data_IF_735906688487
#
_entry.id   IF_735906688487
#
_cell.length_a   1.000
_cell.length_b   1.000
_cell.length_c   1.000
_cell.angle_alpha   90.00
_cell.angle_beta   90.00
_cell.angle_gamma   90.00
#
_symmetry.space_group_name_H-M   'P 1'
#
loop_
_entity.id
_entity.type
_entity.pdbx_description
1 polymer ?
#
# COMPACT_ATOMS: atom_id res chain seq x y z
N UNK A 1 -32.13 -1.69 -12.87
CA UNK A 1 -30.91 -1.53 -12.13
C UNK A 1 -31.20 -1.14 -10.62
N UNK A 2 -30.51 -2.01 -10.17
CA UNK A 2 -30.43 -1.48 -8.81
C UNK A 2 -29.87 -0.03 -8.54
N UNK A 3 -30.74 1.03 -7.86
CA UNK A 3 -30.23 2.15 -6.98
C UNK A 3 -29.25 2.04 -6.15
N UNK A 4 -28.20 2.73 -6.28
CA UNK A 4 -26.90 2.44 -5.25
C UNK A 4 -27.39 3.77 -4.04
N UNK A 5 -27.68 2.96 -2.96
CA UNK A 5 -27.99 3.63 -2.38
C UNK A 5 -26.62 4.86 -2.03
N UNK A 6 -27.47 5.87 -1.69
CA UNK A 6 -26.31 7.32 -1.17
C UNK A 6 -25.16 7.24 -0.52
N UNK A 7 -25.78 6.38 0.82
CA UNK A 7 -25.23 6.47 2.24
C UNK A 7 -23.81 5.17 1.62
N UNK A 8 -24.37 4.05 1.16
CA UNK A 8 -23.44 3.31 1.09
C UNK A 8 -21.99 4.11 -0.01
N UNK A 9 -22.01 4.86 -1.10
CA UNK A 9 -21.91 5.50 -2.14
C UNK A 9 -20.95 6.57 -1.10
N UNK A 10 -21.36 7.53 -0.18
CA UNK A 10 -21.09 8.17 0.62
C UNK A 10 -19.73 7.30 1.24
N UNK A 11 -20.10 6.36 2.17
CA UNK A 11 -19.19 5.82 2.67
C UNK A 11 -17.62 5.05 2.12
N UNK A 12 -17.87 4.79 0.78
CA UNK A 12 -17.04 4.33 0.04
C UNK A 12 -15.99 5.06 0.02
N UNK A 13 -16.39 6.77 -0.52
CA UNK A 13 -16.14 7.73 -0.80
C UNK A 13 -14.88 7.84 0.35
N UNK A 14 -15.66 8.79 1.36
CA UNK A 14 -15.27 8.38 2.76
C UNK A 14 -13.94 7.43 2.80
N UNK A 15 -14.14 6.42 2.82
CA UNK A 15 -12.76 5.70 3.11
C UNK A 15 -11.76 5.46 1.99
N UNK A 16 -12.58 5.69 0.77
CA UNK A 16 -11.38 5.90 -0.21
C UNK A 16 -10.11 7.38 0.68
N UNK A 17 -11.02 8.02 0.55
CA UNK A 17 -10.12 9.58 1.32
C UNK A 17 -9.56 9.18 2.23
N UNK A 18 -9.95 8.43 3.32
CA UNK A 18 -9.53 7.76 4.53
C UNK A 18 -7.86 7.28 4.12
N UNK A 19 -7.98 6.15 3.45
CA UNK A 19 -7.62 5.73 2.93
C UNK A 19 -5.89 6.12 1.88
N UNK A 20 -6.64 7.32 1.92
CA UNK A 20 -5.52 8.20 0.63
C UNK A 20 -4.69 9.45 2.46
N UNK A 21 -5.15 9.44 2.96
CA UNK A 21 -4.47 10.49 4.10
C UNK A 21 -4.37 9.60 4.64
N UNK A 22 -3.93 8.61 5.01
CA UNK A 22 -3.33 7.60 5.64
C UNK A 22 -1.73 6.98 4.87
N UNK A 23 -2.21 6.93 3.58
CA UNK A 23 -0.84 7.07 2.96
C UNK A 23 0.16 7.92 2.95
N UNK A 24 -0.42 9.22 2.68
CA UNK A 24 0.34 10.61 2.57
C UNK A 24 0.71 11.05 4.74
N UNK A 25 -0.10 10.18 5.30
CA UNK A 25 0.76 10.30 6.36
C UNK A 25 1.61 9.23 6.65
N UNK A 26 1.61 8.23 6.11
CA UNK A 26 3.06 7.11 6.35
C UNK A 26 3.81 7.52 5.42
N UNK A 27 4.04 8.30 4.55
CA UNK A 27 4.84 8.62 3.36
C UNK A 27 5.38 9.96 3.87
N UNK A 28 4.95 10.72 4.69
CA UNK A 28 5.85 12.01 5.89
C UNK A 28 6.41 10.90 6.85
N UNK A 29 6.14 10.74 7.46
CA UNK A 29 7.06 9.65 8.36
C UNK A 29 8.08 9.41 7.67
N UNK A 30 8.47 8.48 6.68
CA UNK A 30 9.35 7.86 5.78
C UNK A 30 9.94 9.06 5.33
N UNK A 31 9.62 10.03 5.01
CA UNK A 31 10.35 11.11 4.47
C UNK A 31 10.88 12.09 5.66
N UNK A 32 10.42 11.84 6.64
CA UNK A 32 10.80 12.95 7.87
C UNK A 32 12.58 12.88 8.19
N UNK A 33 13.63 11.74 8.01
CA UNK A 33 14.50 11.58 7.94
C UNK A 33 15.43 12.54 7.23
N UNK A 34 14.77 12.65 6.01
CA UNK A 34 15.33 13.58 4.72
C UNK A 34 15.21 15.15 4.64
N UNK A 35 13.94 15.17 5.30
CA UNK A 35 13.11 16.55 5.14
C UNK A 35 11.57 16.84 5.50
N UNK A 36 11.11 17.95 6.07
CA UNK A 36 9.75 18.32 6.40
C UNK A 36 9.03 18.54 5.38
N UNK A 37 8.05 17.92 4.80
CA UNK A 37 7.50 18.14 3.75
C UNK A 37 6.13 18.09 4.37
N UNK A 38 5.44 19.29 3.81
CA UNK A 38 4.10 19.56 4.47
C UNK A 38 2.98 18.46 3.87
N UNK A 39 2.05 17.79 5.13
CA UNK A 39 0.94 16.90 4.56
C UNK A 39 0.37 17.57 3.36
N UNK A 40 -0.14 18.58 3.58
CA UNK A 40 -1.60 18.59 2.21
C UNK A 40 0.29 18.67 0.90
N UNK A 41 0.68 18.90 0.75
CA UNK A 41 1.76 18.48 -0.26
C UNK A 41 1.94 17.02 -0.81
N UNK A 42 1.89 16.41 0.16
CA UNK A 42 2.41 15.04 0.06
C UNK A 42 1.01 14.39 -0.30
N UNK A 43 -0.25 14.24 0.46
CA UNK A 43 -2.14 14.45 0.14
C UNK A 43 -2.05 14.97 -1.49
N UNK A 44 -1.36 15.98 -1.40
CA UNK A 44 -2.16 16.36 -3.27
C UNK A 44 -0.98 15.36 -3.99
N UNK A 45 0.34 15.41 -3.92
CA UNK A 45 1.06 14.24 -4.44
C UNK A 45 0.59 12.95 -4.86
N UNK A 46 -0.25 12.63 -3.68
CA UNK A 46 -0.63 11.21 -3.60
C UNK A 46 -2.12 11.41 -4.53
N UNK A 47 -3.04 12.04 -4.24
CA UNK A 47 -4.13 12.08 -5.08
C UNK A 47 -3.81 12.38 -6.68
N UNK A 48 -3.05 13.22 -7.07
CA UNK A 48 -2.37 13.35 -8.34
C UNK A 48 -1.93 12.13 -8.70
N UNK A 49 -1.49 10.97 -7.74
CA UNK A 49 -0.29 9.78 -8.54
C UNK A 49 -1.44 8.97 -8.62
N UNK A 50 -2.81 8.43 -8.05
CA UNK A 50 -3.25 7.86 -8.02
C UNK A 50 -4.40 7.83 -9.11
N UNK A 51 -4.46 9.46 -9.47
CA UNK A 51 -5.59 10.04 -10.33
C UNK A 51 -5.06 9.44 -12.12
N UNK A 52 -3.55 9.50 -11.96
CA UNK A 52 -2.57 9.39 -12.94
C UNK A 52 -2.38 7.92 -13.32
N UNK A 53 -2.80 6.87 -12.20
CA UNK A 53 -2.86 5.50 -12.05
C UNK A 53 -4.52 5.10 -13.19
N UNK A 54 -5.01 5.87 -12.94
CA UNK A 54 -6.61 5.64 -13.63
C UNK A 54 -6.51 5.97 -14.79
N UNK A 55 -5.92 7.12 -15.30
CA UNK A 55 -5.59 7.46 -16.59
C UNK A 55 -4.19 6.69 -17.51
N UNK A 56 -3.85 6.40 -17.06
CA UNK A 56 -2.02 5.90 -17.32
C UNK A 56 -1.74 4.13 -17.46
N UNK A 57 -2.57 3.67 -16.29
CA UNK A 57 -2.39 2.54 -16.05
C UNK A 57 -0.87 2.38 -14.74
N UNK A 58 -0.57 1.43 -14.93
CA UNK A 58 0.79 1.14 -13.75
C UNK A 58 1.83 2.45 -13.97
N UNK A 59 1.60 2.74 -15.13
CA UNK A 59 3.12 3.84 -15.40
C UNK A 59 2.61 5.37 -14.41
N UNK A 60 1.34 5.85 -14.31
CA UNK A 60 1.11 6.59 -13.45
C UNK A 60 1.92 6.62 -11.78
N UNK A 61 1.97 5.58 -11.26
CA UNK A 61 2.82 5.08 -10.11
C UNK A 61 4.03 6.04 -10.45
N UNK A 62 4.71 6.37 -11.60
CA UNK A 62 6.41 6.89 -11.18
C UNK A 62 5.76 8.47 -11.34
N UNK A 63 4.54 8.72 -11.77
CA UNK A 63 3.97 10.64 -11.53
C UNK A 63 4.28 10.43 -9.86
N UNK A 64 4.22 10.09 -8.80
CA UNK A 64 3.99 10.40 -7.41
C UNK A 64 5.17 10.74 -7.31
N UNK A 65 6.45 10.20 -6.99
CA UNK A 65 7.92 9.71 -7.17
C UNK A 65 8.44 11.17 -8.21
N UNK A 66 8.20 11.70 -9.33
CA UNK A 66 8.23 12.25 -10.26
C UNK A 66 7.92 13.87 -9.68
N UNK A 67 6.59 14.01 -9.06
CA UNK A 67 5.81 15.38 -9.07
C UNK A 67 6.47 15.72 -7.62
N UNK A 68 6.69 14.97 -6.70
CA UNK A 68 7.03 15.64 -5.23
C UNK A 68 8.02 16.22 -5.39
N UNK A 69 9.62 15.87 -6.16
CA UNK A 69 10.40 16.75 -6.01
C UNK A 69 10.24 18.31 -7.20
N UNK A 70 9.81 18.17 -8.26
CA UNK A 70 8.60 18.93 -8.87
C UNK A 70 8.71 20.16 -7.89
N UNK A 71 7.61 19.92 -6.89
CA UNK A 71 6.87 20.84 -5.68
C UNK A 71 7.75 21.15 -5.09
N UNK A 72 8.58 20.57 -4.45
CA UNK A 72 9.56 20.58 -3.38
C UNK A 72 10.91 20.23 -3.99
N UNK A 73 11.94 21.30 -3.88
CA UNK A 73 13.27 21.29 -4.42
C UNK A 73 14.46 20.64 -3.15
N UNK A 74 13.49 20.69 -2.33
CA UNK A 74 14.38 19.99 -0.97
C UNK A 74 14.27 18.46 -1.08
N UNK A 75 13.06 17.62 -1.57
CA UNK A 75 13.24 16.20 -2.07
C UNK A 75 13.74 15.84 -3.46
N UNK A 76 15.25 15.20 -2.89
CA UNK A 76 16.09 14.35 -4.25
C UNK A 76 14.86 13.87 -4.99
N UNK A 77 14.93 12.97 -6.52
CA UNK A 77 14.48 12.55 -7.03
C UNK A 77 14.03 10.69 -6.81
N UNK A 78 15.98 10.75 -6.17
CA UNK A 78 15.96 9.46 -5.68
C UNK A 78 15.49 9.15 -4.17
N UNK A 79 15.48 10.08 -3.38
CA UNK A 79 14.88 9.93 -1.91
C UNK A 79 13.94 9.96 -2.12
N UNK A 80 13.07 10.44 -3.23
CA UNK A 80 11.46 9.81 -3.44
C UNK A 80 11.04 8.38 -3.87
N UNK A 81 12.00 8.28 -5.08
CA UNK A 81 11.89 6.51 -5.52
C UNK A 81 12.86 5.68 -4.05
N UNK A 82 13.01 5.84 -3.11
CA UNK A 82 13.52 4.80 -1.88
C UNK A 82 12.78 5.18 -1.19
N UNK A 83 11.97 6.17 -0.43
CA UNK A 83 10.65 5.93 0.01
C UNK A 83 9.72 5.16 -0.28
N UNK A 84 9.21 5.28 -2.21
CA UNK A 84 8.39 4.31 -2.57
C UNK A 84 8.88 2.57 -2.40
N UNK A 85 9.95 2.64 -3.11
CA UNK A 85 10.38 1.28 -2.86
C UNK A 85 10.02 0.84 -1.46
N UNK A 86 10.84 1.43 -0.16
CA UNK A 86 10.37 1.20 1.33
C UNK A 86 8.97 0.62 1.44
N UNK A 87 8.40 1.76 1.00
CA UNK A 87 6.56 1.63 0.82
C UNK A 87 6.06 0.19 0.50
N UNK A 88 6.55 -0.25 -0.74
CA UNK A 88 6.74 -1.52 -1.48
C UNK A 88 6.67 -3.02 -0.60
N UNK A 89 8.04 -2.50 -0.27
CA UNK A 89 8.49 -3.48 1.02
C UNK A 89 7.46 -3.89 2.12
N UNK A 90 6.99 -2.99 2.71
CA UNK A 90 6.28 -2.65 4.05
C UNK A 90 4.87 -3.19 2.96
N UNK A 91 4.18 -3.36 1.84
CA UNK A 91 2.91 -3.05 1.69
C UNK A 91 3.21 -5.10 1.59
N UNK A 92 4.20 -5.65 1.13
CA UNK A 92 4.38 -6.92 0.67
C UNK A 92 4.39 -8.30 2.08
N UNK A 93 5.28 -7.02 2.82
CA UNK A 93 5.30 -7.84 4.10
C UNK A 93 3.87 -7.65 5.04
N UNK A 94 3.34 -6.59 4.75
CA UNK A 94 1.91 -6.78 5.13
C UNK A 94 0.55 -7.89 5.19
N UNK A 95 0.70 -8.25 3.28
CA UNK A 95 0.04 -8.87 2.46
C UNK A 95 0.26 -10.43 3.12
N UNK A 96 1.95 -11.10 3.12
CA UNK A 96 2.43 -11.86 3.59
C UNK A 96 1.56 -12.09 4.93
N UNK A 97 1.92 -11.47 5.94
CA UNK A 97 1.64 -11.12 6.94
C UNK A 97 0.06 -11.71 7.15
N UNK A 98 -0.93 -11.02 6.62
CA UNK A 98 -2.84 -11.25 6.31
C UNK A 98 -2.55 -12.66 6.02
N UNK A 99 -1.87 -13.09 4.71
CA UNK A 99 -1.93 -14.20 4.37
C UNK A 99 -1.93 -15.08 5.18
N UNK A 100 -0.88 -15.24 5.94
CA UNK A 100 -0.22 -16.38 6.62
C UNK A 100 -1.62 -16.58 8.16
N UNK A 101 -1.36 -15.06 8.89
CA UNK A 101 -2.80 -15.76 9.48
C UNK A 101 -3.71 -16.03 9.10
N UNK A 102 -4.59 -15.81 7.98
CA UNK A 102 -5.45 -15.78 6.99
C UNK A 102 -5.63 -17.47 7.16
N UNK A 103 -4.53 -17.90 6.69
CA UNK A 103 -4.40 -19.65 6.62
C UNK A 103 -4.20 -20.03 7.82
N UNK A 104 -3.84 -20.11 9.13
CA UNK A 104 -4.00 -20.21 10.39
C UNK A 104 -5.73 -20.04 10.83
N UNK A 105 -6.16 -19.33 10.42
CA UNK A 105 -7.77 -19.72 10.63
C UNK A 105 -8.30 -20.30 9.80
N UNK A 106 -8.42 -20.53 8.65
CA UNK A 106 -8.82 -20.88 7.69
C UNK A 106 -8.68 -22.69 7.94
N UNK A 107 -10.42 -22.88 8.58
CA UNK A 107 -10.73 -24.62 8.57
C UNK A 107 -10.51 -25.00 6.95
N UNK A 108 -9.89 -26.18 7.22
CA UNK A 108 -9.60 -27.23 6.14
C UNK A 108 -11.08 -28.04 5.59
N UNK A 109 -11.72 -27.67 4.55
CA UNK A 109 -12.72 -28.81 3.85
C UNK A 109 -12.41 -29.90 3.90
N UNK A 110 -13.08 -30.90 4.41
CA UNK A 110 -12.97 -32.25 4.56
C UNK A 110 -12.39 -33.13 3.25
N UNK A 111 -11.48 -34.03 3.20
CA UNK A 111 -11.00 -34.25 1.68
C UNK A 111 -9.81 -33.49 1.40
N UNK A 112 -9.31 -32.16 2.10
CA UNK A 112 -8.13 -31.40 0.88
C UNK A 112 -7.13 -30.99 1.87
N UNK A 113 -7.12 -32.07 3.00
CA UNK A 113 -6.15 -31.58 3.87
C UNK A 113 -4.78 -31.51 3.63
N UNK A 114 -4.04 -32.77 2.74
CA UNK A 114 -2.64 -32.60 2.10
C UNK A 114 -2.49 -31.41 1.52
N UNK A 115 -3.58 -31.19 0.20
CA UNK A 115 -3.43 -29.96 -0.54
C UNK A 115 -2.67 -28.29 0.31
N UNK A 116 -3.65 -28.22 1.37
CA UNK A 116 -3.61 -27.38 2.35
C UNK A 116 -2.35 -27.16 3.21
N UNK A 117 -2.06 -28.47 3.96
CA UNK A 117 -0.66 -28.52 4.62
C UNK A 117 0.53 -27.89 3.65
N UNK A 118 0.61 -27.92 2.49
CA UNK A 118 1.63 -27.39 1.80
C UNK A 118 1.29 -26.03 1.53
N UNK A 119 0.23 -25.43 1.13
CA UNK A 119 0.32 -23.64 1.19
C UNK A 119 0.05 -23.21 2.96
N UNK A 120 0.02 -24.18 3.69
CA UNK A 120 0.11 -23.26 5.43
C UNK A 120 1.77 -23.16 5.30
N UNK A 121 2.54 -24.42 4.73
CA UNK A 121 3.86 -24.53 5.06
C UNK A 121 4.53 -23.66 4.46
N UNK A 122 4.19 -23.64 3.40
CA UNK A 122 4.71 -22.25 2.16
C UNK A 122 4.21 -20.92 2.75
N UNK A 123 3.07 -20.80 2.92
CA UNK A 123 2.75 -19.68 3.63
C UNK A 123 3.79 -19.06 5.02
N UNK A 124 4.01 -20.21 6.07
CA UNK A 124 4.65 -19.75 7.25
C UNK A 124 6.28 -19.69 6.96
N UNK A 125 6.56 -20.51 6.01
CA UNK A 125 8.05 -19.72 5.19
C UNK A 125 8.38 -18.93 4.85
N UNK A 126 7.26 -17.99 4.31
CA UNK A 126 7.45 -16.95 3.84
C UNK A 126 7.14 -15.90 4.80
N UNK A 127 6.80 -16.07 6.27
CA UNK A 127 6.39 -15.29 7.20
C UNK A 127 7.64 -15.21 7.95
N UNK A 128 7.90 -16.65 8.19
CA UNK A 128 9.54 -16.62 8.57
C UNK A 128 10.75 -16.13 7.67
N UNK A 129 10.83 -16.23 6.48
CA UNK A 129 11.88 -15.84 5.96
C UNK A 129 11.22 -13.99 6.11
N UNK A 130 10.35 -13.75 5.97
CA UNK A 130 9.31 -11.86 6.15
C UNK A 130 10.11 -11.63 7.28
N UNK A 131 9.75 -12.14 8.61
CA UNK A 131 10.56 -11.83 9.95
C UNK A 131 11.96 -12.08 10.03
N UNK A 132 12.73 -12.90 9.60
CA UNK A 132 14.00 -12.71 9.61
C UNK A 132 14.93 -12.11 8.63
N UNK A 133 14.16 -11.50 7.30
CA UNK A 133 15.10 -10.41 6.30
C UNK A 133 14.27 -9.10 7.03
N UNK A 134 13.65 -9.00 8.24
CA UNK A 134 13.58 -7.82 8.57
C UNK A 134 14.56 -7.66 9.98
#
# INVERSE_FOLDING_TARGET
MRQADPVYLGLAVLGICLGYFLRAVRWRVLLEPITEVSLRELFATTTVGFAAVFLVGRAGEIVRPMWLPMRDKRVGPSAALVTIAVERVFDLVSLVCFFSVSLIWFRTPAGREADLAYIKLIGNMFLLATVLGL
#
